data_IF_133195135469
#
_entry.id   IF_133195135469
#
_cell.length_a   1.000
_cell.length_b   1.000
_cell.length_c   1.000
_cell.angle_alpha   90.00
_cell.angle_beta   90.00
_cell.angle_gamma   90.00
#
_symmetry.space_group_name_H-M   'P 1'
#
loop_
_entity.id
_entity.type
_entity.pdbx_description
1 polymer ?
#
# COMPACT_ATOMS: atom_id res chain seq x y z
N UNK A 1 -13.61 22.77 21.25
CA UNK A 1 -13.48 21.15 20.22
C UNK A 1 -12.40 20.51 20.40
N UNK A 2 -11.97 19.40 20.32
CA UNK A 2 -10.77 18.20 20.72
C UNK A 2 -10.39 18.00 18.98
N UNK A 3 -9.30 18.21 18.19
CA UNK A 3 -8.99 18.40 17.48
C UNK A 3 -8.89 16.97 17.15
N UNK A 4 -9.13 16.24 16.00
CA UNK A 4 -9.00 14.88 15.40
C UNK A 4 -8.50 15.21 14.22
N UNK A 5 -6.99 14.11 14.41
CA UNK A 5 -6.46 14.07 13.34
C UNK A 5 -7.30 13.28 12.12
N UNK A 6 -7.75 12.06 12.79
CA UNK A 6 -8.81 10.90 11.90
C UNK A 6 -9.93 11.95 11.26
N UNK A 7 -10.32 12.81 11.40
CA UNK A 7 -11.71 14.01 10.93
C UNK A 7 -10.79 14.86 9.96
N UNK A 8 -9.74 15.34 10.42
CA UNK A 8 -8.87 16.43 9.29
C UNK A 8 -8.50 15.60 7.96
N UNK A 9 -8.04 14.56 8.27
CA UNK A 9 -7.84 13.59 7.02
C UNK A 9 -8.73 13.46 6.32
N UNK A 10 -9.90 12.90 6.54
CA UNK A 10 -11.42 12.47 5.65
C UNK A 10 -11.75 13.55 5.72
N UNK A 11 -11.83 14.83 6.00
CA UNK A 11 -12.57 16.00 5.41
C UNK A 11 -11.61 16.27 4.77
N UNK A 12 -10.26 16.37 4.06
CA UNK A 12 -9.33 17.07 3.36
C UNK A 12 -8.92 15.30 1.82
N UNK A 13 -9.77 14.41 2.44
CA UNK A 13 -9.51 13.60 1.64
C UNK A 13 -8.91 13.69 0.13
N UNK A 14 -10.35 14.49 -1.11
CA UNK A 14 -10.16 14.61 -1.94
C UNK A 14 -8.70 15.34 -2.65
N UNK A 15 -8.27 16.72 -1.67
CA UNK A 15 -7.09 17.43 -1.61
C UNK A 15 -5.59 16.34 -1.93
N UNK A 16 -5.79 15.51 -0.46
CA UNK A 16 -4.67 14.72 -0.04
C UNK A 16 -4.25 14.05 -1.13
N UNK A 17 -5.57 13.14 -1.86
CA UNK A 17 -5.41 11.98 -2.73
C UNK A 17 -4.53 12.51 -4.26
N UNK A 18 -5.12 14.01 -4.21
CA UNK A 18 -4.60 14.70 -5.77
C UNK A 18 -3.67 15.28 -5.32
N UNK A 19 -3.18 15.33 -4.33
CA UNK A 19 -1.25 15.83 -4.10
C UNK A 19 -0.41 14.29 -4.08
N UNK A 20 -1.27 13.28 -3.49
CA UNK A 20 -0.66 12.08 -3.36
C UNK A 20 -0.40 11.52 -5.00
N UNK A 21 -1.56 11.43 -5.89
CA UNK A 21 -1.02 11.25 -6.97
C UNK A 21 -0.31 11.86 -7.90
N UNK A 22 -0.26 13.65 -7.57
CA UNK A 22 0.87 13.66 -8.43
C UNK A 22 2.43 13.91 -7.54
N UNK A 23 2.35 13.40 -6.22
CA UNK A 23 3.52 12.93 -5.98
C UNK A 23 3.91 11.80 -6.72
N UNK A 24 3.58 11.03 -6.43
CA UNK A 24 4.08 9.78 -7.23
C UNK A 24 3.82 9.30 -9.05
N UNK A 25 3.18 10.35 -9.60
CA UNK A 25 3.65 10.48 -10.94
C UNK A 25 4.83 10.93 -11.17
N UNK A 26 5.51 11.57 -10.09
CA UNK A 26 7.09 12.42 -10.50
C UNK A 26 7.88 10.66 -10.02
N UNK A 27 7.75 10.07 -8.59
CA UNK A 27 8.43 9.31 -7.92
C UNK A 27 8.08 8.35 -8.72
N UNK A 28 7.23 7.31 -9.03
CA UNK A 28 7.41 5.86 -9.77
C UNK A 28 6.91 5.85 -10.77
N UNK A 29 7.37 5.44 -12.21
CA UNK A 29 7.26 5.50 -13.63
C UNK A 29 6.14 4.92 -13.82
N UNK A 30 6.15 3.61 -13.02
CA UNK A 30 4.74 2.49 -13.21
C UNK A 30 3.29 3.65 -13.14
N UNK A 31 3.06 4.56 -12.19
CA UNK A 31 2.33 5.41 -12.02
C UNK A 31 1.99 6.71 -12.90
N UNK A 32 3.05 7.17 -13.34
CA UNK A 32 3.24 7.93 -14.06
C UNK A 32 2.36 7.09 -15.95
N UNK A 33 2.26 5.96 -16.25
CA UNK A 33 2.39 5.50 -17.44
C UNK A 33 0.65 4.77 -17.18
N UNK A 34 -0.11 5.23 -16.13
CA UNK A 34 -0.98 4.96 -16.21
C UNK A 34 -2.32 5.97 -16.22
N UNK A 35 -3.39 5.69 -16.44
CA UNK A 35 -4.61 6.93 -16.75
C UNK A 35 -4.65 7.50 -15.80
N UNK A 36 -4.82 9.11 -15.32
CA UNK A 36 -4.64 9.64 -14.19
C UNK A 36 -6.10 9.34 -13.50
N UNK A 37 -7.33 9.00 -13.57
CA UNK A 37 -8.53 8.51 -13.28
C UNK A 37 -8.30 7.51 -12.28
N UNK A 38 -6.90 6.09 -13.13
CA UNK A 38 -6.80 4.99 -12.28
C UNK A 38 -6.09 5.14 -11.28
N UNK A 39 -4.64 6.25 -11.42
CA UNK A 39 -3.98 6.46 -10.65
C UNK A 39 -4.38 7.21 -9.12
N UNK A 40 -5.63 7.92 -9.41
CA UNK A 40 -6.15 9.03 -8.23
C UNK A 40 -7.54 8.18 -7.74
N UNK A 41 -8.00 6.80 -8.37
CA UNK A 41 -9.10 5.72 -7.54
C UNK A 41 -7.33 4.76 -6.68
N UNK A 42 -6.57 4.03 -7.05
CA UNK A 42 -5.18 3.13 -6.39
C UNK A 42 -4.95 4.33 -4.89
N UNK A 43 -4.50 5.83 -5.32
CA UNK A 43 -4.03 6.69 -4.50
C UNK A 43 -5.26 6.51 -3.20
N UNK A 44 -6.51 6.74 -3.90
CA UNK A 44 -7.50 6.85 -2.86
C UNK A 44 -8.05 5.59 -1.82
N UNK A 45 -7.98 4.88 -2.46
CA UNK A 45 -7.55 3.09 -1.36
C UNK A 45 -6.70 3.00 -0.95
N UNK A 46 -5.32 3.54 -1.28
CA UNK A 46 -4.03 3.67 -0.56
C UNK A 46 -4.44 4.35 0.68
N UNK A 47 -4.83 5.70 0.54
CA UNK A 47 -4.51 6.48 1.89
C UNK A 47 -6.00 6.14 2.88
N UNK A 48 -7.07 5.69 2.25
CA UNK A 48 -7.83 5.04 2.72
C UNK A 48 -7.68 4.05 3.83
N UNK A 49 -7.00 2.89 3.41
CA UNK A 49 -6.10 1.94 3.63
C UNK A 49 -5.31 2.68 5.22
N UNK A 50 -4.33 3.53 4.44
CA UNK A 50 -3.38 3.90 5.63
C UNK A 50 -3.71 4.86 6.89
N UNK A 51 -4.69 5.60 6.26
CA UNK A 51 -5.43 6.23 7.13
C UNK A 51 -6.82 5.65 8.62
N UNK A 52 -7.00 4.72 7.94
CA UNK A 52 -7.87 3.43 8.88
C UNK A 52 -6.83 2.90 9.72
N UNK A 53 -5.52 2.10 9.19
CA UNK A 53 -4.67 1.13 10.21
C UNK A 53 -4.46 2.52 11.02
N UNK A 54 -4.02 3.68 10.62
CA UNK A 54 -3.49 4.62 11.81
C UNK A 54 -4.50 4.57 12.90
N UNK A 55 -5.46 4.78 12.40
CA UNK A 55 -6.38 5.45 13.70
C UNK A 55 -7.15 4.37 14.26
N UNK A 56 -7.19 3.26 13.33
CA UNK A 56 -7.83 2.18 13.96
C UNK A 56 -7.13 0.80 14.56
N UNK A 57 -5.59 1.12 14.60
CA UNK A 57 -4.89 0.27 14.42
C UNK A 57 -5.19 -1.10 13.64
N UNK A 58 -6.35 -1.37 13.00
CA UNK A 58 -7.33 -2.91 12.49
C UNK A 58 -6.41 -2.75 10.86
N UNK A 59 -6.11 -3.76 11.01
CA UNK A 59 -5.80 -3.90 9.77
C UNK A 59 -6.53 -4.59 8.57
N UNK A 60 -7.32 -5.10 8.88
CA UNK A 60 -8.22 -5.72 8.06
C UNK A 60 -8.96 -5.27 7.08
N UNK A 61 -8.67 -4.26 6.66
CA UNK A 61 -9.33 -3.36 5.10
C UNK A 61 -7.88 -2.91 4.40
N UNK A 62 -7.26 -2.73 5.24
CA UNK A 62 -5.52 -2.44 4.35
C UNK A 62 -5.37 -4.12 3.67
N UNK A 63 -5.38 -4.67 4.67
CA UNK A 63 -4.61 -6.25 4.15
C UNK A 63 -5.97 -7.03 3.14
N UNK A 64 -7.12 -6.44 2.49
CA UNK A 64 -8.01 -6.65 1.70
C UNK A 64 -6.93 -5.89 0.93
N UNK A 65 -6.47 -4.63 0.95
CA UNK A 65 -6.64 -3.91 -0.03
C UNK A 65 -4.89 -4.90 -0.99
N UNK A 66 -3.90 -4.52 -0.09
CA UNK A 66 -2.43 -4.99 -0.19
C UNK A 66 -2.98 -6.75 -0.71
N UNK A 67 -3.64 -7.38 -0.16
CA UNK A 67 -3.99 -9.07 -0.61
C UNK A 67 -4.53 -8.51 -2.44
N UNK A 68 -5.58 -7.76 -3.00
CA UNK A 68 -5.55 -6.99 -4.14
C UNK A 68 -4.45 -6.71 -4.57
N UNK A 69 -3.39 -5.92 -4.12
CA UNK A 69 -2.10 -5.00 -4.84
C UNK A 69 -1.61 -6.55 -5.13
N UNK A 70 -0.99 -7.10 -4.52
CA UNK A 70 -0.02 -8.33 -4.12
C UNK A 70 -0.50 -9.23 -5.68
N UNK A 71 -1.69 -9.45 -5.82
CA UNK A 71 -1.91 -10.24 -7.28
C UNK A 71 -1.74 -9.64 -8.39
N UNK A 72 -1.67 -8.19 -8.51
CA UNK A 72 -1.46 -7.51 -9.55
C UNK A 72 -0.09 -6.67 -9.32
N UNK A 73 0.88 -7.42 -8.57
CA UNK A 73 2.22 -6.94 -8.86
C UNK A 73 2.75 -8.49 -9.78
N UNK A 74 3.60 -7.66 -10.75
CA UNK A 74 4.06 -8.59 -12.09
C UNK A 74 3.03 -8.44 -12.81
N UNK A 75 1.51 -7.54 -13.07
CA UNK A 75 1.42 -7.29 -14.35
C UNK A 75 1.34 -6.17 -14.84
N UNK A 76 1.66 -4.81 -13.69
CA UNK A 76 1.48 -3.46 -14.37
C UNK A 76 2.65 -2.77 -13.02
N UNK A 77 2.72 -3.42 -11.59
CA UNK A 77 2.78 -2.81 -10.61
C UNK A 77 4.39 -3.64 -10.35
N UNK A 78 5.29 -2.94 -9.84
CA UNK A 78 6.24 -4.13 -8.71
C UNK A 78 6.08 -3.51 -7.73
N UNK A 79 7.18 -4.40 -6.71
CA UNK A 79 6.82 -4.27 -5.04
C UNK A 79 7.22 -2.65 -4.97
N UNK A 80 8.30 -2.47 -5.62
CA UNK A 80 8.96 -1.26 -5.40
C UNK A 80 7.82 0.12 -5.58
N UNK A 81 7.09 -0.25 -6.67
CA UNK A 81 6.16 0.96 -7.05
C UNK A 81 5.06 0.98 -5.73
N UNK A 82 4.64 0.18 -4.99
CA UNK A 82 3.59 0.20 -4.30
C UNK A 82 4.32 1.02 -2.78
N UNK A 83 5.63 -0.12 -2.54
CA UNK A 83 6.54 0.73 -1.21
C UNK A 83 6.40 2.24 -1.18
N UNK A 84 6.72 2.68 -2.56
CA UNK A 84 6.58 4.09 -2.61
C UNK A 84 5.68 4.62 -2.80
N UNK A 85 4.73 4.40 -2.84
CA UNK A 85 3.27 4.76 -2.98
C UNK A 85 3.14 5.31 -0.59
N UNK A 86 3.43 3.93 -0.81
CA UNK A 86 3.06 4.00 1.06
C UNK A 86 3.79 4.88 1.53
N UNK A 87 5.07 5.06 1.15
CA UNK A 87 6.46 5.85 1.54
C UNK A 87 5.82 7.29 1.36
N UNK A 88 5.16 8.06 0.30
CA UNK A 88 4.91 8.95 -0.16
C UNK A 88 4.08 10.21 0.41
N UNK A 89 2.67 9.04 1.72
CA UNK A 89 1.84 9.34 2.25
C UNK A 89 2.01 9.98 3.33
N UNK A 90 3.16 9.95 4.27
CA UNK A 90 3.72 10.21 5.29
C UNK A 90 4.30 12.10 4.81
N UNK A 91 4.85 11.79 3.26
CA UNK A 91 5.69 13.10 2.89
C UNK A 91 4.52 14.39 2.56
N UNK A 92 3.63 14.02 1.81
CA UNK A 92 2.21 14.61 1.76
C UNK A 92 1.43 14.86 2.89
N UNK A 93 1.12 14.18 4.34
CA UNK A 93 0.79 14.52 4.99
C UNK A 93 1.37 15.37 6.27
N UNK A 94 2.89 15.35 6.11
CA UNK A 94 3.86 16.15 6.89
C UNK A 94 3.56 17.70 6.32
N UNK A 95 3.61 18.37 4.92
CA UNK A 95 3.34 19.69 5.18
C UNK A 95 1.77 20.23 5.59
N UNK A 96 0.45 19.19 5.29
CA UNK A 96 -0.68 19.37 5.44
C UNK A 96 -0.81 19.41 6.88
N UNK A 97 -0.50 18.71 7.59
CA UNK A 97 -0.62 18.50 9.44
C UNK A 97 0.02 19.85 9.78
N UNK A 98 1.41 20.17 8.70
CA UNK A 98 2.10 21.17 10.14
C UNK A 98 1.46 22.48 9.68
N UNK A 99 0.58 22.98 8.88
CA UNK A 99 -0.40 24.01 8.79
C UNK A 99 -1.39 23.84 9.27
N UNK A 100 -2.10 22.44 9.61
CA UNK A 100 -3.46 22.14 10.17
C UNK A 100 -3.20 22.70 11.79
N UNK A 101 -1.98 22.17 12.33
CA UNK A 101 -1.73 22.14 13.64
C UNK A 101 -1.26 23.82 14.40
N UNK A 102 -0.51 24.55 13.59
CA UNK A 102 -0.49 25.71 13.63
C UNK A 102 -1.45 26.60 13.67
N UNK A 103 -2.60 26.46 12.72
CA UNK A 103 -4.12 27.42 12.52
C UNK A 103 -4.88 27.13 13.56
N UNK A 104 -5.31 25.53 14.06
CA UNK A 104 -6.27 24.92 14.87
C UNK A 104 -5.78 24.75 16.23
N UNK A 105 -4.31 24.92 16.69
CA UNK A 105 -4.07 24.65 17.65
C UNK A 105 -3.37 25.62 19.09
N UNK A 106 -4.23 26.20 19.81
CA UNK A 106 -3.53 27.01 20.16
C UNK A 106 -2.74 26.70 21.64
N UNK A 107 -1.75 27.09 21.40
CA UNK A 107 -0.69 26.51 22.27
C UNK A 107 -0.54 24.76 22.43
N UNK A 108 1.11 24.75 22.16
CA UNK A 108 1.36 23.23 21.98
C UNK A 108 1.24 22.25 20.96
N UNK A 109 0.96 23.28 19.64
CA UNK A 109 0.10 22.74 18.26
C UNK A 109 1.81 22.09 17.75
N UNK A 110 2.63 22.09 18.20
CA UNK A 110 4.46 21.53 17.77
C UNK A 110 4.45 20.61 18.24
N UNK A 111 4.26 20.25 19.53
CA UNK A 111 4.32 19.06 20.14
C UNK A 111 3.16 17.65 20.04
N UNK A 112 2.15 18.35 19.50
CA UNK A 112 0.96 17.65 18.94
C UNK A 112 1.25 17.43 17.44
N UNK A 113 1.85 17.80 16.68
CA UNK A 113 2.10 18.06 15.53
C UNK A 113 3.51 16.88 15.21
N UNK A 114 4.24 16.89 16.26
CA UNK A 114 5.37 15.97 16.51
C UNK A 114 5.05 14.54 16.48
N UNK A 115 4.05 14.77 17.49
CA UNK A 115 3.60 13.28 17.99
C UNK A 115 2.46 12.46 16.74
N UNK A 116 1.70 13.21 15.98
CA UNK A 116 0.96 13.20 15.18
C UNK A 116 1.65 12.39 13.88
N UNK A 117 2.81 13.19 13.60
CA UNK A 117 3.42 13.18 12.35
C UNK A 117 4.45 11.52 12.69
N UNK A 118 4.54 11.27 13.83
CA UNK A 118 5.54 10.38 14.33
C UNK A 118 4.70 9.07 13.89
N UNK A 119 3.43 9.33 14.65
CA UNK A 119 2.65 8.28 14.43
C UNK A 119 2.17 7.60 13.31
N UNK A 120 2.09 9.00 12.04
CA UNK A 120 1.77 8.38 11.02
C UNK A 120 2.82 7.92 9.76
N UNK A 121 4.18 8.32 10.62
CA UNK A 121 5.15 7.92 10.02
C UNK A 121 5.52 6.45 10.22
N UNK A 122 4.97 5.54 11.46
CA UNK A 122 5.76 4.74 11.90
C UNK A 122 4.17 3.52 11.45
N UNK A 123 3.27 4.20 11.52
CA UNK A 123 1.86 3.57 10.64
C UNK A 123 2.17 3.22 9.35
N UNK A 124 2.68 3.80 8.24
CA UNK A 124 3.00 3.79 7.29
C UNK A 124 4.20 2.79 7.10
N UNK A 125 5.44 2.74 7.78
CA UNK A 125 6.70 1.80 8.12
C UNK A 125 5.61 0.25 8.63
N UNK A 126 5.17 0.29 9.55
CA UNK A 126 4.14 -1.18 9.39
C UNK A 126 3.80 -1.35 8.33
N UNK A 127 2.62 -0.56 7.55
CA UNK A 127 1.88 -1.06 6.39
C UNK A 127 3.27 -1.49 5.07
N UNK A 128 4.17 -0.82 5.45
CA UNK A 128 5.22 -1.51 4.37
C UNK A 128 5.52 -3.01 4.72
N UNK A 129 5.67 -3.25 5.59
CA UNK A 129 6.25 -4.69 6.46
C UNK A 129 5.20 -5.42 5.71
N UNK A 130 4.06 -5.17 6.50
CA UNK A 130 2.83 -6.16 6.49
C UNK A 130 2.83 -6.32 4.55
N UNK A 131 2.81 -5.27 4.14
CA UNK A 131 2.77 -5.48 2.55
C UNK A 131 3.97 -6.17 1.99
N UNK A 132 5.27 -6.29 2.45
CA UNK A 132 5.98 -6.78 1.80
C UNK A 132 6.12 -8.21 2.19
N UNK A 133 6.12 -8.71 3.90
CA UNK A 133 5.28 -10.17 4.26
C UNK A 133 4.51 -10.75 3.39
N UNK A 134 3.20 -9.78 3.08
CA UNK A 134 1.79 -10.41 2.21
C UNK A 134 2.60 -10.93 1.00
N UNK A 135 3.36 -9.92 0.27
CA UNK A 135 3.88 -9.91 -1.03
C UNK A 135 5.24 -11.47 -1.22
N UNK A 136 5.94 -11.31 -0.31
CA UNK A 136 7.15 -12.94 -0.03
C UNK A 136 5.54 -13.85 -0.15
N UNK A 137 4.80 -14.55 1.06
CA UNK A 137 4.26 -15.49 0.98
C UNK A 137 3.37 -15.42 -0.02
N UNK A 138 2.65 -14.80 -1.00
CA UNK A 138 2.48 -15.01 -2.11
C UNK A 138 3.30 -15.40 -3.48
N UNK A 139 4.92 -14.66 -3.49
CA UNK A 139 5.58 -15.29 -4.11
C UNK A 139 5.91 -17.06 -3.90
N UNK A 140 6.23 -17.46 -2.56
CA UNK A 140 6.06 -18.33 -1.82
C UNK A 140 5.18 -19.56 -2.47
N UNK A 141 3.87 -18.86 -2.60
CA UNK A 141 2.61 -19.69 -3.11
C UNK A 141 2.99 -20.21 -4.39
N UNK A 142 3.31 -19.21 -4.85
CA UNK A 142 3.13 -19.35 -6.41
C UNK A 142 4.23 -20.40 -6.89
N UNK A 143 5.41 -20.07 -6.14
CA UNK A 143 6.79 -21.07 -6.56
C UNK A 143 6.12 -23.04 -6.07
N UNK A 144 5.41 -22.58 -4.60
CA UNK A 144 5.05 -24.12 -4.62
C UNK A 144 3.83 -24.76 -5.69
N UNK A 145 2.92 -24.15 -6.00
CA UNK A 145 2.05 -24.54 -7.10
C UNK A 145 2.66 -25.09 -8.36
N UNK A 146 3.79 -24.00 -9.11
CA UNK A 146 4.34 -24.20 -9.99
C UNK A 146 5.37 -25.46 -9.91
N UNK A 147 6.03 -25.67 -8.58
CA UNK A 147 6.97 -27.20 -8.51
C UNK A 147 5.92 -28.20 -8.35
N UNK A 148 4.85 -28.20 -7.43
CA UNK A 148 3.98 -29.03 -7.86
C UNK A 148 3.34 -29.80 -9.22
N UNK A 149 2.44 -28.63 -10.04
CA UNK A 149 2.11 -28.93 -10.84
C UNK A 149 3.16 -29.18 -11.94
N UNK A 150 4.18 -28.90 -12.15
CA UNK A 150 5.55 -29.43 -13.10
C UNK A 150 6.00 -30.43 -12.35
N UNK A 151 6.24 -31.20 -11.34
CA UNK A 151 6.17 -32.84 -10.88
C UNK A 151 5.06 -33.56 -11.30
N UNK A 152 4.18 -33.19 -11.17
CA UNK A 152 2.72 -34.04 -11.50
C UNK A 152 2.90 -34.26 -13.12
N UNK A 153 3.33 -33.28 -13.67
CA UNK A 153 3.45 -33.26 -15.38
C UNK A 153 4.50 -34.30 -15.98
N UNK A 154 5.61 -33.90 -15.11
CA UNK A 154 6.34 -34.72 -15.34
C UNK A 154 6.26 -36.62 -14.82
N UNK A 155 5.29 -36.74 -13.89
CA UNK A 155 5.23 -37.76 -13.93
C UNK A 155 4.04 -38.32 -14.81
N UNK A 156 3.21 -38.10 -15.23
CA UNK A 156 2.36 -38.30 -15.93
C UNK A 156 3.28 -38.46 -17.73
N UNK A 157 4.30 -37.81 -17.79
CA UNK A 157 4.69 -37.64 -19.24
C UNK A 157 5.53 -39.19 -19.02
N UNK A 158 6.43 -39.44 -17.60
CA UNK A 158 7.11 -40.87 -17.08
C UNK A 158 5.99 -41.74 -17.52
N UNK A 159 4.78 -41.44 -17.09
CA UNK A 159 4.00 -42.60 -16.95
C UNK A 159 3.76 -43.22 -18.05
N UNK A 160 3.49 -42.33 -19.36
CA UNK A 160 2.72 -42.72 -20.85
C UNK A 160 3.93 -43.38 -20.93
N UNK A 161 5.43 -42.91 -20.96
CA UNK A 161 6.70 -43.43 -21.65
C UNK A 161 6.80 -44.83 -20.89
N UNK A 162 6.39 -45.40 -19.36
CA UNK A 162 6.46 -46.59 -19.79
C UNK A 162 5.15 -47.43 -20.18
N UNK A 163 3.86 -47.13 -20.69
CA UNK A 163 2.88 -47.61 -20.72
C UNK A 163 3.50 -48.32 -22.50
N UNK A 164 4.16 -47.32 -23.29
CA UNK A 164 4.34 -48.02 -24.51
C UNK A 164 5.87 -48.23 -24.53
N UNK A 165 6.28 -49.28 -23.38
CA UNK A 165 7.12 -50.02 -23.49
C UNK A 165 6.74 -51.62 -22.91
N UNK A 166 5.27 -51.79 -22.76
CA UNK A 166 5.11 -53.08 -22.47
C UNK A 166 4.12 -53.75 -23.50
#
# INVERSE_FOLDING_TARGET
MSFSMYQLLVDHREGLVAQLSKALGKSAPAYAAMPKARVREEMGHLFDGVVDHIAAGDSGKMEAYFLYLVRRTGQNLELADVVMGLLTVPVVLRQFLQAAYREQVVGGGRAAYEQTITEVEEGCHKAVRRFCELYEEHVKEKVRIHNEEGGEKMGEQFNRLILFRG
#
